data_IF_680202334402
#
_entry.id   IF_680202334402
#
_cell.length_a   1.000
_cell.length_b   1.000
_cell.length_c   1.000
_cell.angle_alpha   90.00
_cell.angle_beta   90.00
_cell.angle_gamma   90.00
#
_symmetry.space_group_name_H-M   'P 1'
#
loop_
_entity.id
_entity.type
_entity.pdbx_description
1 polymer ?
#
# COMPACT_ATOMS: atom_id res chain seq x y z
N UNK A 1 15.04 15.62 -1.01
CA UNK A 1 14.35 15.51 0.19
C UNK A 1 13.79 14.46 0.48
N UNK A 2 13.75 14.11 2.06
CA UNK A 2 13.31 12.72 2.42
C UNK A 2 11.97 12.84 2.45
N UNK A 3 11.12 12.15 1.62
CA UNK A 3 9.43 11.71 1.74
C UNK A 3 8.97 10.20 2.60
N UNK A 4 8.55 10.74 3.31
CA UNK A 4 8.18 9.87 4.64
C UNK A 4 6.15 9.26 4.27
N UNK A 5 6.28 8.19 4.59
CA UNK A 5 4.72 7.80 4.29
C UNK A 5 3.99 7.13 5.66
N UNK A 6 3.25 7.09 6.27
CA UNK A 6 2.54 6.39 6.80
C UNK A 6 1.48 5.48 6.08
N UNK A 7 1.28 4.81 6.42
CA UNK A 7 0.42 3.14 5.80
C UNK A 7 -0.26 3.40 7.13
N UNK A 8 -2.09 4.50 6.69
CA UNK A 8 -3.46 4.83 7.28
C UNK A 8 -4.32 3.75 6.80
N UNK A 9 -4.71 2.69 8.47
CA UNK A 9 -5.77 2.26 7.85
C UNK A 9 -7.21 2.88 8.15
N UNK A 10 -7.98 2.68 7.17
CA UNK A 10 -9.74 3.38 7.83
C UNK A 10 -10.62 2.69 7.74
N UNK A 11 -11.76 3.37 8.28
CA UNK A 11 -13.14 2.30 8.22
C UNK A 11 -14.19 2.78 6.88
N UNK A 12 -15.01 2.16 6.55
CA UNK A 12 -15.52 2.53 5.53
C UNK A 12 -16.34 4.00 5.80
N UNK A 13 -16.44 5.03 7.21
CA UNK A 13 -16.77 6.04 7.27
C UNK A 13 -15.47 7.06 6.34
N UNK A 14 -14.62 6.23 6.48
CA UNK A 14 -13.05 7.35 6.57
C UNK A 14 -12.73 7.72 7.71
N UNK A 15 -12.98 6.98 8.35
CA UNK A 15 -12.20 7.15 9.75
C UNK A 15 -10.74 6.59 10.24
N UNK A 16 -10.15 7.39 11.03
CA UNK A 16 -8.83 6.39 11.36
C UNK A 16 -9.16 5.38 12.08
N UNK A 17 -8.82 3.92 12.09
CA UNK A 17 -8.96 2.62 12.50
C UNK A 17 -7.60 2.63 13.45
N UNK A 18 -6.14 2.88 12.40
CA UNK A 18 -5.32 2.96 13.15
C UNK A 18 -3.61 3.02 11.98
N UNK A 19 -2.99 3.14 11.86
CA UNK A 19 -1.80 3.51 11.53
C UNK A 19 -0.39 2.78 11.78
N UNK A 20 0.46 1.99 10.58
CA UNK A 20 1.91 1.81 11.35
C UNK A 20 2.31 3.00 10.76
N UNK A 21 3.61 3.37 11.80
CA UNK A 21 4.91 4.25 11.52
C UNK A 21 5.63 3.56 10.48
N UNK A 22 6.52 4.41 9.38
CA UNK A 22 7.67 4.02 8.82
C UNK A 22 8.22 3.75 9.80
N UNK A 23 8.94 2.77 9.32
CA UNK A 23 10.71 3.07 9.79
C UNK A 23 11.41 3.84 8.35
N UNK A 24 11.12 3.84 7.45
CA UNK A 24 11.42 3.77 6.08
C UNK A 24 10.35 5.03 5.04
N UNK A 25 11.60 4.94 4.31
CA UNK A 25 11.36 6.39 2.47
C UNK A 25 10.89 5.63 1.79
N UNK A 26 9.41 5.34 1.41
CA UNK A 26 8.84 4.98 0.07
C UNK A 26 9.44 4.29 -1.00
N UNK A 27 9.89 5.64 -1.41
CA UNK A 27 11.50 5.34 -2.91
C UNK A 27 12.54 4.05 -2.31
N UNK A 28 13.05 4.50 -1.02
CA UNK A 28 13.86 3.29 -0.83
C UNK A 28 13.47 2.00 0.04
N UNK A 29 11.77 1.65 0.01
CA UNK A 29 11.80 0.52 1.03
C UNK A 29 10.63 -0.47 0.21
N UNK A 30 9.94 0.33 -0.67
CA UNK A 30 8.75 -0.03 -1.23
C UNK A 30 9.26 -1.18 -2.11
N UNK A 31 9.49 -1.89 -2.05
CA UNK A 31 10.21 -3.44 -3.03
C UNK A 31 9.24 -4.18 -2.12
N UNK A 32 8.94 -5.57 -3.03
CA UNK A 32 8.44 -6.69 -2.44
C UNK A 32 9.84 -7.53 -2.12
N UNK A 33 8.72 -8.18 -0.61
CA UNK A 33 10.07 -8.09 0.17
C UNK A 33 10.52 -7.44 1.60
N UNK A 34 10.16 -6.34 1.51
CA UNK A 34 10.54 -5.23 2.53
C UNK A 34 9.63 -5.67 4.10
N UNK A 35 10.50 -5.82 5.37
CA UNK A 35 9.55 -6.14 5.89
C UNK A 35 8.41 -5.42 6.53
N UNK A 36 8.68 -3.52 6.12
CA UNK A 36 7.35 -2.99 6.57
C UNK A 36 6.23 -2.66 5.88
N UNK A 37 6.74 -3.43 4.51
CA UNK A 37 5.49 -3.41 3.97
C UNK A 37 4.60 -4.97 4.13
N UNK A 38 5.45 -6.11 4.46
CA UNK A 38 4.66 -7.20 4.45
C UNK A 38 4.01 -7.03 5.83
N UNK A 39 4.36 -6.15 6.99
CA UNK A 39 3.94 -5.95 7.79
C UNK A 39 2.41 -5.23 7.91
N UNK A 40 2.56 -3.83 7.07
CA UNK A 40 0.75 -3.53 6.88
C UNK A 40 -0.02 -4.80 5.89
N UNK A 41 0.93 -5.60 4.99
CA UNK A 41 0.06 -6.55 4.14
C UNK A 41 -0.42 -8.03 5.20
N UNK A 42 -0.01 -7.98 6.13
CA UNK A 42 -0.53 -8.69 7.09
C UNK A 42 -1.61 -8.59 8.12
N UNK A 43 -1.79 -6.88 8.14
CA UNK A 43 -3.08 -6.17 8.45
C UNK A 43 -4.05 -6.23 7.32
N UNK A 44 -3.93 -6.38 6.08
CA UNK A 44 -4.97 -6.57 4.96
C UNK A 44 -5.50 -8.03 4.95
N UNK A 45 -5.92 -8.76 5.76
CA UNK A 45 -6.25 -10.22 5.46
C UNK A 45 -7.66 -10.04 5.71
N UNK A 46 -8.43 -8.78 5.66
CA UNK A 46 -10.00 -8.54 5.08
C UNK A 46 -10.12 -7.28 4.51
N UNK A 47 -10.88 -6.75 3.49
CA UNK A 47 -10.80 -5.42 2.80
C UNK A 47 -11.18 -4.33 3.64
N UNK A 48 -9.94 -3.63 3.65
CA UNK A 48 -9.60 -2.58 4.44
C UNK A 48 -9.02 -1.51 3.21
N UNK A 49 -9.88 -0.33 3.87
CA UNK A 49 -9.19 1.08 3.23
C UNK A 49 -8.10 1.37 3.77
N UNK A 50 -7.10 1.62 3.10
CA UNK A 50 -5.58 1.43 3.30
C UNK A 50 -5.09 3.08 2.37
N UNK A 51 -4.39 3.51 3.13
CA UNK A 51 -3.95 5.59 2.65
C UNK A 51 -2.21 5.26 2.89
N UNK A 52 -1.50 5.22 1.93
CA UNK A 52 0.10 5.68 2.79
C UNK A 52 -0.28 7.45 2.42
N UNK A 53 -0.11 7.97 3.69
CA UNK A 53 -0.22 9.68 3.98
C UNK A 53 0.98 10.36 3.57
N UNK A 54 1.15 11.44 3.47
CA UNK A 54 2.79 11.54 2.88
C UNK A 54 3.04 12.60 4.44
N UNK A 55 3.99 12.33 4.21
CA UNK A 55 4.92 13.74 5.37
C UNK A 55 4.40 15.24 4.91
N UNK A 56 3.80 15.96 6.10
CA UNK A 56 2.94 17.26 6.10
C UNK A 56 1.67 17.15 5.36
N UNK A 57 1.26 16.20 5.60
CA UNK A 57 -0.03 16.15 4.64
C UNK A 57 -1.09 16.13 5.79
N UNK A 58 -2.08 16.23 5.68
CA UNK A 58 -3.10 16.52 7.16
C UNK A 58 -3.18 14.98 7.35
N UNK A 59 -3.40 13.98 6.98
CA UNK A 59 -3.67 12.29 7.42
C UNK A 59 -2.53 12.48 8.05
N UNK A 60 -1.24 12.51 7.47
CA UNK A 60 -0.06 12.02 8.65
C UNK A 60 0.06 12.48 9.68
N UNK A 61 -0.25 13.94 9.76
CA UNK A 61 -0.23 14.88 11.22
C UNK A 61 -1.57 14.52 11.72
N UNK A 62 -2.75 14.13 11.35
CA UNK A 62 -3.63 13.52 11.99
C UNK A 62 -3.32 12.05 13.15
N UNK A 63 -2.80 11.29 12.25
CA UNK A 63 -2.40 10.14 12.90
C UNK A 63 -1.76 9.96 13.90
N UNK A 64 -0.46 11.28 13.93
CA UNK A 64 0.49 11.51 14.75
C UNK A 64 -0.25 11.21 16.50
N UNK A 65 -1.01 11.73 16.35
CA UNK A 65 -1.89 11.65 17.78
C UNK A 65 -2.13 10.44 18.47
N UNK A 66 -2.46 9.71 17.62
CA UNK A 66 -2.54 8.23 18.11
C UNK A 66 -1.39 7.48 18.22
N UNK A 67 -1.57 6.11 18.90
CA UNK A 67 -0.72 5.37 18.91
C UNK A 67 -0.10 4.55 17.67
N UNK A 68 1.25 4.18 17.40
CA UNK A 68 0.89 3.52 15.98
C UNK A 68 0.45 2.18 16.72
N UNK A 69 -0.32 1.59 15.22
CA UNK A 69 -0.49 0.06 15.19
C UNK A 69 1.02 -1.05 15.00
N UNK A 70 1.34 -1.91 16.02
CA UNK A 70 2.38 -3.09 15.71
C UNK A 70 1.53 -4.33 14.41
N UNK A 71 2.62 -4.32 13.44
CA UNK A 71 1.92 -4.83 12.31
C UNK A 71 2.15 -6.23 13.36
N UNK A 72 1.77 -6.98 12.61
CA UNK A 72 2.15 -8.57 12.94
C UNK A 72 3.53 -9.21 12.29
N UNK A 73 3.98 -9.80 12.95
CA UNK A 73 5.53 -10.51 12.43
C UNK A 73 5.45 -11.19 11.81
N UNK A 74 4.53 -12.43 12.10
CA UNK A 74 4.24 -13.72 10.87
C UNK A 74 2.66 -13.49 10.58
N UNK A 75 2.05 -13.92 9.20
CA UNK A 75 1.31 -13.93 8.62
C UNK A 75 1.03 -14.08 7.08
N UNK A 76 -0.33 -14.61 6.80
CA UNK A 76 0.34 -14.80 4.73
C UNK A 76 0.49 -12.97 4.59
N UNK A 77 1.28 -12.74 3.35
CA UNK A 77 1.42 -11.62 2.73
C UNK A 77 0.58 -11.90 1.22
N UNK A 78 0.11 -12.87 0.88
CA UNK A 78 -0.63 -12.94 -0.47
C UNK A 78 0.82 -12.82 -1.79
N UNK A 79 0.01 -13.36 -2.32
CA UNK A 79 0.79 -13.19 -3.93
C UNK A 79 -0.22 -11.71 -4.38
N UNK A 80 -1.34 -11.88 -4.40
CA UNK A 80 -1.69 -10.89 -4.97
C UNK A 80 -2.84 -9.97 -3.95
N UNK A 81 -2.43 -8.36 -4.36
CA UNK A 81 -3.43 -7.39 -4.20
C UNK A 81 -4.42 -7.11 -4.92
N UNK A 82 -5.87 -6.82 -3.89
CA UNK A 82 -6.83 -7.01 -4.50
C UNK A 82 -7.45 -5.77 -4.42
N UNK A 83 -8.33 -5.07 -4.99
CA UNK A 83 -8.83 -4.09 -4.97
C UNK A 83 -10.20 -4.58 -5.00
N UNK A 84 -11.49 -4.17 -3.94
CA UNK A 84 -12.32 -4.28 -3.72
C UNK A 84 -13.31 -3.41 -4.44
N UNK A 85 -13.51 -2.06 -4.34
CA UNK A 85 -14.35 -1.11 -4.89
C UNK A 85 -13.77 -1.09 -6.67
N UNK A 86 -12.97 -1.62 -7.46
CA UNK A 86 -12.76 -1.52 -8.50
C UNK A 86 -12.83 -2.84 -9.14
N UNK A 87 -12.89 -3.98 -8.59
CA UNK A 87 -12.78 -5.33 -8.98
C UNK A 87 -11.28 -5.87 -9.44
N UNK A 88 -10.31 -4.93 -9.32
CA UNK A 88 -9.04 -5.29 -9.89
C UNK A 88 -8.23 -6.01 -9.01
N UNK A 89 -7.50 -6.36 -9.61
CA UNK A 89 -5.81 -6.62 -9.13
C UNK A 89 -4.32 -6.76 -9.72
N UNK A 90 -3.17 -6.84 -8.15
CA UNK A 90 -2.04 -6.73 -8.98
C UNK A 90 -1.42 -8.54 -8.48
N UNK A 91 -0.90 -9.01 -9.54
CA UNK A 91 0.29 -10.03 -9.13
C UNK A 91 1.49 -9.19 -8.74
N UNK A 92 2.01 -9.35 -7.97
CA UNK A 92 3.20 -9.07 -7.06
C UNK A 92 4.43 -9.84 -7.52
N UNK A 93 4.40 -11.35 -8.22
CA UNK A 93 5.12 -11.99 -8.83
C UNK A 93 5.22 -11.67 -10.31
N UNK A 94 4.28 -11.12 -10.90
CA UNK A 94 4.50 -10.06 -11.98
C UNK A 94 4.99 -9.32 -12.59
N UNK A 95 5.24 -8.17 -11.31
CA UNK A 95 5.84 -6.68 -10.95
C UNK A 95 7.88 -6.77 -11.74
N UNK A 96 7.98 -6.19 -12.88
CA UNK A 96 9.05 -6.01 -13.01
C UNK A 96 10.22 -5.55 -12.29
N UNK A 97 11.49 -6.01 -12.57
CA UNK A 97 12.99 -6.05 -11.66
C UNK A 97 12.80 -4.26 -12.20
N UNK A 98 13.33 -3.69 -11.30
CA UNK A 98 13.68 -1.80 -12.25
C UNK A 98 15.83 -2.16 -12.32
N UNK A 99 16.80 -1.00 -12.32
CA UNK A 99 18.02 -1.49 -12.90
C UNK A 99 18.53 -1.69 -11.68
N UNK A 100 18.06 -1.51 -10.34
CA UNK A 100 18.57 -2.19 -9.44
C UNK A 100 18.05 -3.43 -9.05
N UNK A 101 17.43 -4.47 -9.81
CA UNK A 101 17.54 -5.44 -9.64
C UNK A 101 16.35 -6.01 -8.48
N UNK A 102 15.54 -4.95 -8.40
CA UNK A 102 14.71 -4.82 -7.29
C UNK A 102 12.80 -4.59 -7.92
N UNK A 103 12.24 -5.74 -6.94
CA UNK A 103 10.91 -5.32 -7.86
C UNK A 103 10.13 -4.29 -6.74
N UNK A 104 9.38 -3.05 -7.47
CA UNK A 104 8.92 -2.23 -6.23
C UNK A 104 7.76 -2.94 -6.13
N UNK A 105 7.75 -2.64 -4.96
CA UNK A 105 5.80 -2.80 -4.15
C UNK A 105 4.44 -1.98 -4.41
N UNK A 106 3.82 -2.60 -5.42
CA UNK A 106 2.85 -1.86 -5.99
C UNK A 106 1.82 -1.57 -4.82
N UNK A 107 1.37 -2.15 -3.70
CA UNK A 107 0.74 -1.44 -2.42
C UNK A 107 1.09 -0.23 -2.09
N UNK A 108 2.13 0.30 -1.84
CA UNK A 108 2.34 1.93 -0.83
C UNK A 108 2.17 2.85 -2.34
N UNK A 109 2.36 2.60 -3.19
CA UNK A 109 2.86 3.45 -4.79
C UNK A 109 1.00 3.78 -5.47
N UNK A 110 0.48 2.70 -5.03
CA UNK A 110 -1.15 2.33 -6.19
C UNK A 110 -1.96 2.79 -4.92
N UNK A 111 -1.61 3.46 -3.75
CA UNK A 111 -2.49 3.81 -2.21
C UNK A 111 -1.81 5.09 -1.49
N UNK A 112 -1.00 5.77 -2.08
CA UNK A 112 -0.38 6.88 -1.54
C UNK A 112 -1.10 7.97 -1.99
N UNK A 113 -1.13 9.00 -0.94
CA UNK A 113 -2.13 10.13 -1.23
C UNK A 113 -1.10 10.91 -2.05
N UNK A 114 -1.92 11.34 -3.00
CA UNK A 114 -2.00 12.02 -4.73
C UNK A 114 -1.37 13.24 -4.25
N UNK A 115 0.24 13.66 -5.07
CA UNK A 115 0.73 14.23 -5.06
C UNK A 115 1.63 15.02 -5.88
N UNK A 116 2.36 16.07 -6.01
CA UNK A 116 2.96 16.66 -7.29
C UNK A 116 4.21 15.84 -7.68
N UNK A 117 4.44 15.26 -8.77
CA UNK A 117 5.91 14.19 -9.29
C UNK A 117 5.62 13.56 -9.16
N UNK A 118 4.32 12.81 -8.90
CA UNK A 118 4.25 11.27 -9.00
C UNK A 118 3.10 10.90 -10.70
N UNK A 119 3.73 9.46 -10.76
CA UNK A 119 2.92 8.88 -12.20
C UNK A 119 1.71 9.30 -12.01
N UNK A 120 0.84 9.68 -13.26
CA UNK A 120 -0.74 9.43 -12.67
C UNK A 120 -1.66 8.67 -12.03
N UNK A 121 -0.71 7.26 -12.48
CA UNK A 121 -1.32 5.92 -11.60
C UNK A 121 -1.15 5.83 -9.91
N UNK A 122 -0.08 7.12 -9.94
CA UNK A 122 0.21 6.58 -7.65
C UNK A 122 -1.13 7.32 -7.55
N UNK A 123 -1.11 6.72 -6.26
CA UNK A 123 -2.48 6.81 -5.51
C UNK A 123 -4.18 6.49 -5.91
N UNK A 124 -3.96 6.03 -7.31
CA UNK A 124 -5.36 5.43 -8.35
C UNK A 124 -5.95 4.88 -6.91
N UNK A 125 -5.87 4.04 -6.17
CA UNK A 125 -6.38 3.11 -5.47
C UNK A 125 -6.24 4.11 -3.98
N UNK A 126 -5.83 5.28 -3.58
CA UNK A 126 -6.26 5.99 -2.37
C UNK A 126 -7.62 5.24 -1.98
N UNK A 127 -7.61 5.05 -0.53
CA UNK A 127 -8.98 5.62 -0.30
C UNK A 127 -9.30 4.14 -0.12
N UNK A 128 -9.09 3.07 -1.07
CA UNK A 128 -9.85 1.92 -2.24
C UNK A 128 -9.98 0.82 -0.79
N UNK A 129 -10.52 -0.03 -0.77
CA UNK A 129 -10.58 -1.32 0.34
C UNK A 129 -9.73 -2.19 -0.49
N UNK A 130 -8.66 -2.62 0.27
CA UNK A 130 -7.60 -3.42 -0.45
C UNK A 130 -7.54 -4.82 0.70
N UNK A 131 -7.05 -5.82 0.04
CA UNK A 131 -6.66 -7.22 0.65
C UNK A 131 -5.49 -7.93 -0.08
N UNK A 132 -4.90 -8.34 0.86
CA UNK A 132 -4.12 -9.62 -0.23
C UNK A 132 -4.79 -10.75 -0.24
N UNK A 133 -4.37 -11.40 -0.78
CA UNK A 133 -4.87 -13.21 -1.13
C UNK A 133 -4.24 -14.08 -1.76
N UNK A 134 -3.55 -15.21 -2.18
CA UNK A 134 -2.97 -16.32 -2.65
C UNK A 134 -3.97 -16.69 -3.78
N UNK A 135 -4.89 -16.33 -3.76
CA UNK A 135 -5.89 -16.16 -4.86
C UNK A 135 -6.58 -15.01 -5.41
N UNK A 136 -7.45 -15.27 -6.61
CA UNK A 136 -8.28 -14.32 -7.81
C UNK A 136 -9.07 -14.52 -7.45
N UNK A 137 -10.56 -13.78 -6.82
CA UNK A 137 -11.53 -14.13 -6.62
C UNK A 137 -11.76 -14.10 -8.51
N UNK A 138 -13.44 -15.03 -8.69
CA UNK A 138 -14.20 -14.38 -9.69
C UNK A 138 -14.80 -13.02 -10.04
N UNK A 139 -14.37 -12.80 -11.76
CA UNK A 139 -14.88 -11.30 -11.42
C UNK A 139 -13.79 -9.70 -11.63
N UNK A 140 -12.39 -10.24 -10.80
CA UNK A 140 -11.66 -9.36 -10.81
C UNK A 140 -10.77 -9.41 -12.07
N UNK A 141 -10.41 -8.08 -12.34
CA UNK A 141 -9.49 -7.75 -13.70
C UNK A 141 -7.93 -7.57 -13.25
N UNK A 142 -6.64 -7.79 -14.45
CA UNK A 142 -5.51 -7.71 -13.91
C UNK A 142 -5.10 -6.43 -14.02
N UNK A 143 -4.81 -5.55 -13.12
CA UNK A 143 -4.28 -4.32 -13.22
C UNK A 143 -2.71 -4.20 -13.68
N UNK A 144 -2.25 -4.09 -14.69
CA UNK A 144 -1.18 -4.41 -15.12
C UNK A 144 -0.23 -2.97 -14.93
N UNK A 145 0.29 -3.38 -13.52
CA UNK A 145 1.36 -2.28 -12.91
C UNK A 145 2.57 -2.66 -13.67
N UNK A 146 2.72 -1.60 -14.81
CA UNK A 146 4.04 -1.30 -15.23
C UNK A 146 4.29 -0.13 -15.13
N UNK A 147 5.67 -0.40 -14.69
CA UNK A 147 6.80 0.84 -13.95
C UNK A 147 6.87 1.44 -15.74
N UNK A 148 6.21 2.31 -15.75
CA UNK A 148 6.82 2.98 -16.81
C UNK A 148 7.94 3.81 -16.47
N UNK A 149 9.21 3.13 -17.32
CA UNK A 149 10.75 3.54 -17.45
C UNK A 149 11.04 4.94 -17.10
#
# INVERSE_FOLDING_TARGET
>A
MRQFYRAVLLDDDHRVIGYVEPGVRLEEHAWVGNHEVQGVERLLTMPTRVVWARWQGRLYETVARVAPLAPPEHGCTGQYILNHDRFEYVDKAGVRMNARRRRVHPLPILTVESGTGMPPWAGSWAHDRISLSDTVPEGFELWKFEQLE
#
